data_IF_611978684685
#
_entry.id   IF_611978684685
#
_cell.length_a   1.000
_cell.length_b   1.000
_cell.length_c   1.000
_cell.angle_alpha   90.00
_cell.angle_beta   90.00
_cell.angle_gamma   90.00
#
_symmetry.space_group_name_H-M   'P 1'
#
loop_
_entity.id
_entity.type
_entity.pdbx_description
1 polymer ?
#
# COMPACT_ATOMS: atom_id res chain seq x y z
N UNK A 1 -27.34 34.76 18.06
CA UNK A 1 -26.67 33.90 17.18
C UNK A 1 -25.42 33.48 17.71
N UNK A 2 -25.41 32.14 17.76
CA UNK A 2 -24.54 31.10 18.24
C UNK A 2 -23.68 30.35 16.88
N UNK A 3 -23.00 31.31 16.99
CA UNK A 3 -21.50 30.54 15.68
C UNK A 3 -20.68 29.33 16.30
N UNK A 4 -21.44 28.25 15.86
CA UNK A 4 -20.91 26.97 16.07
C UNK A 4 -19.58 27.56 15.64
N UNK A 5 -17.83 27.26 15.91
CA UNK A 5 -16.77 27.14 14.94
C UNK A 5 -16.34 25.68 15.01
N UNK A 6 -16.87 24.44 13.75
CA UNK A 6 -16.26 23.70 13.71
C UNK A 6 -14.60 23.40 13.04
N UNK A 7 -14.16 23.25 14.24
CA UNK A 7 -12.53 22.84 14.02
C UNK A 7 -12.71 21.75 13.26
N UNK A 8 -11.92 22.04 11.62
CA UNK A 8 -11.56 21.26 11.10
C UNK A 8 -10.58 20.37 11.23
N UNK A 9 -9.91 19.21 11.95
CA UNK A 9 -9.12 18.53 12.33
C UNK A 9 -8.60 18.27 11.22
N UNK A 10 -7.57 19.06 10.67
CA UNK A 10 -6.40 18.69 9.72
C UNK A 10 -6.13 17.69 9.54
N UNK A 11 -6.81 16.54 8.88
CA UNK A 11 -5.98 15.06 8.69
C UNK A 11 -4.17 15.44 8.31
N UNK A 12 -3.61 15.05 9.35
CA UNK A 12 -2.14 15.45 8.79
C UNK A 12 -1.68 14.49 7.30
N UNK A 13 -1.25 14.99 6.24
CA UNK A 13 -1.57 14.48 5.22
C UNK A 13 -0.46 14.01 5.14
N UNK A 14 0.24 12.64 5.20
CA UNK A 14 1.13 11.54 5.13
C UNK A 14 2.43 12.64 4.09
N UNK A 15 3.22 12.62 4.92
CA UNK A 15 4.78 13.52 4.40
C UNK A 15 5.79 12.17 3.35
N UNK A 16 5.00 11.49 3.18
CA UNK A 16 5.87 9.96 1.95
C UNK A 16 5.67 10.65 0.70
N UNK A 17 7.05 10.40 -0.12
CA UNK A 17 7.39 10.39 -1.44
C UNK A 17 6.37 9.63 -2.09
N UNK A 18 5.76 10.33 -3.43
CA UNK A 18 5.84 9.16 -4.39
C UNK A 18 6.44 9.47 -5.64
N UNK A 19 7.40 8.58 -6.11
CA UNK A 19 8.19 8.70 -7.56
C UNK A 19 7.20 8.34 -8.36
N UNK A 20 7.57 8.71 -9.95
CA UNK A 20 6.56 7.87 -11.22
C UNK A 20 7.74 6.89 -11.15
N UNK A 21 6.88 5.57 -11.67
CA UNK A 21 7.85 4.29 -11.91
C UNK A 21 8.55 4.40 -12.88
N UNK A 22 8.62 5.11 -13.63
CA UNK A 22 9.53 5.42 -15.05
C UNK A 22 10.65 5.96 -14.55
N UNK A 23 11.16 6.55 -13.62
CA UNK A 23 11.68 7.36 -13.06
C UNK A 23 12.58 6.83 -11.75
N UNK A 24 12.03 5.79 -11.11
CA UNK A 24 12.16 4.70 -10.37
C UNK A 24 13.40 4.23 -10.03
N UNK A 25 14.42 4.48 -9.11
CA UNK A 25 15.88 3.34 -8.87
C UNK A 25 15.31 2.43 -7.62
N UNK A 26 15.74 1.49 -8.14
CA UNK A 26 16.21 0.11 -6.76
C UNK A 26 16.26 0.73 -4.86
N UNK A 27 17.26 1.83 -5.29
CA UNK A 27 18.04 1.70 -4.14
C UNK A 27 17.47 2.92 -3.49
N UNK A 28 16.37 3.56 -4.19
CA UNK A 28 15.77 5.14 -3.54
C UNK A 28 14.38 4.44 -2.78
N UNK A 29 13.90 2.76 -3.57
CA UNK A 29 12.59 2.24 -3.08
C UNK A 29 12.37 1.81 -1.59
N UNK A 30 11.30 2.39 -1.38
CA UNK A 30 10.87 1.55 0.02
C UNK A 30 10.58 -0.46 -0.26
N UNK A 31 11.60 -0.77 0.25
CA UNK A 31 11.34 -2.64 0.30
C UNK A 31 10.09 -2.98 1.19
N UNK A 32 9.15 -3.70 0.76
CA UNK A 32 8.01 -4.22 1.09
C UNK A 32 7.80 -5.89 1.00
N UNK A 33 8.56 -6.59 0.64
CA UNK A 33 8.83 -7.99 0.35
C UNK A 33 9.71 -8.29 -0.60
N UNK A 34 9.39 -10.23 -0.56
CA UNK A 34 10.36 -10.84 -1.89
C UNK A 34 9.14 -11.86 -2.11
N UNK A 35 8.80 -12.17 -3.74
CA UNK A 35 8.90 -13.61 -4.33
C UNK A 35 10.12 -13.70 -4.78
N UNK A 36 9.47 -15.01 -5.72
CA UNK A 36 10.45 -15.86 -6.98
C UNK A 36 11.11 -15.18 -7.46
N UNK A 37 10.59 -14.08 -7.93
CA UNK A 37 11.24 -13.05 -9.00
C UNK A 37 12.27 -12.29 -8.42
N UNK A 38 12.33 -11.94 -7.40
CA UNK A 38 12.93 -10.77 -6.61
C UNK A 38 12.37 -10.17 -5.43
N UNK A 39 13.06 -8.86 -5.45
CA UNK A 39 12.34 -7.55 -4.57
C UNK A 39 11.24 -6.80 -4.80
N UNK A 40 10.47 -7.10 -4.07
CA UNK A 40 9.23 -6.13 -3.76
C UNK A 40 9.11 -4.68 -3.41
N UNK A 41 8.67 -3.84 -4.20
CA UNK A 41 8.24 -2.36 -3.62
C UNK A 41 7.31 -2.41 -2.98
N UNK A 42 6.53 -0.96 -2.42
CA UNK A 42 5.80 -0.53 -2.27
C UNK A 42 5.47 0.33 -3.76
N UNK A 43 4.26 0.39 -3.97
CA UNK A 43 3.81 0.79 -5.45
C UNK A 43 2.21 0.74 -5.00
N UNK A 44 1.83 2.01 -6.61
CA UNK A 44 0.61 2.69 -6.43
C UNK A 44 -0.10 2.49 -8.00
N UNK A 45 -1.03 2.28 -8.58
CA UNK A 45 -1.63 2.70 -10.03
C UNK A 45 -3.03 2.83 -10.15
N UNK A 46 -2.96 4.12 -11.06
CA UNK A 46 -4.44 4.18 -11.03
C UNK A 46 -5.90 3.43 -11.95
N UNK A 47 -6.49 3.01 -11.36
CA UNK A 47 -7.89 2.19 -11.53
C UNK A 47 -8.98 3.36 -11.53
N UNK A 48 -9.95 3.47 -12.51
CA UNK A 48 -10.75 4.49 -13.10
C UNK A 48 -10.80 5.39 -11.95
N UNK A 49 -9.66 6.51 -12.46
CA UNK A 49 -8.76 8.07 -11.87
C UNK A 49 -8.45 8.10 -10.27
N UNK A 50 -8.42 6.67 -9.62
CA UNK A 50 -7.83 6.41 -7.98
C UNK A 50 -6.75 5.55 -7.95
N UNK A 51 -5.86 5.93 -7.02
CA UNK A 51 -4.73 5.10 -6.50
C UNK A 51 -5.31 3.88 -6.17
N UNK A 52 -4.93 3.15 -6.09
CA UNK A 52 -4.86 1.48 -5.80
C UNK A 52 -3.12 1.21 -5.27
N UNK A 53 -2.82 0.76 -4.00
CA UNK A 53 -1.95 0.77 -3.53
C UNK A 53 -1.74 -0.89 -3.36
N UNK A 54 -0.45 -1.43 -4.33
CA UNK A 54 0.02 -3.19 -3.82
C UNK A 54 1.37 -2.95 -4.39
N UNK A 55 1.80 -4.35 -5.22
CA UNK A 55 3.54 -4.42 -5.13
C UNK A 55 4.00 -4.05 -6.42
N UNK A 56 4.99 -3.71 -6.83
CA UNK A 56 6.01 -3.10 -7.43
C UNK A 56 6.85 -3.94 -7.37
N UNK A 57 7.62 -4.00 -9.20
CA UNK A 57 8.65 -4.65 -9.21
C UNK A 57 9.56 -4.18 -10.62
N UNK A 58 10.74 -4.77 -10.39
CA UNK A 58 11.45 -4.50 -12.08
C UNK A 58 11.57 -5.69 -12.73
N UNK A 59 11.09 -4.98 -13.89
CA UNK A 59 11.31 -6.80 -15.20
C UNK A 59 12.33 -5.75 -16.33
N UNK A 60 13.24 -6.08 -17.10
CA UNK A 60 14.27 -6.03 -17.71
C UNK A 60 14.57 -4.05 -17.84
N UNK A 61 14.83 -3.50 -16.38
CA UNK A 61 15.39 -2.39 -15.89
C UNK A 61 14.23 -1.04 -16.01
N UNK A 62 12.96 -1.79 -16.26
CA UNK A 62 11.44 -0.98 -16.14
C UNK A 62 10.84 -1.36 -14.67
N UNK A 63 10.32 0.07 -13.81
CA UNK A 63 9.55 -0.50 -12.98
C UNK A 63 7.48 -0.61 -13.43
N UNK A 64 7.25 -1.48 -12.63
CA UNK A 64 5.95 -1.85 -12.77
C UNK A 64 5.20 -2.37 -11.64
N UNK A 65 3.77 -1.77 -11.81
CA UNK A 65 2.99 -2.24 -10.42
C UNK A 65 2.22 -3.54 -11.12
N UNK A 66 1.66 -4.24 -9.75
CA UNK A 66 0.11 -5.03 -9.89
C UNK A 66 -0.50 -4.20 -9.29
N UNK A 67 -2.09 -4.54 -9.81
CA UNK A 67 -3.29 -3.82 -8.98
C UNK A 67 -4.24 -4.96 -8.41
N UNK A 68 -4.94 -4.75 -7.94
CA UNK A 68 -5.90 -5.67 -7.41
C UNK A 68 -6.77 -5.16 -7.33
N UNK A 69 -8.01 -5.18 -8.35
CA UNK A 69 -9.50 -4.46 -8.51
C UNK A 69 -10.30 -5.21 -8.84
N UNK A 70 -11.87 -5.83 -8.05
CA UNK A 70 -12.94 -6.58 -8.99
C UNK A 70 -12.14 -7.63 -8.82
N UNK A 71 -11.78 -8.26 -8.14
CA UNK A 71 -11.40 -9.72 -7.82
C UNK A 71 -9.80 -9.95 -9.31
N UNK A 72 -9.17 -9.13 -10.11
CA UNK A 72 -8.46 -9.50 -11.39
C UNK A 72 -7.11 -8.62 -10.57
N UNK A 73 -5.64 -9.33 -10.93
CA UNK A 73 -4.38 -7.95 -10.91
C UNK A 73 -4.62 -7.74 -12.29
N UNK A 74 -4.27 -6.33 -12.35
CA UNK A 74 -3.62 -6.50 -13.46
C UNK A 74 -2.19 -5.02 -13.08
N UNK A 75 -1.31 -5.65 -14.56
CA UNK A 75 0.07 -5.22 -14.48
C UNK A 75 -0.08 -3.98 -15.29
N UNK A 76 0.31 -2.63 -14.91
CA UNK A 76 0.79 -1.54 -15.46
C UNK A 76 2.42 -0.59 -15.49
N UNK A 77 2.69 -0.41 -16.17
CA UNK A 77 4.20 0.83 -16.03
C UNK A 77 3.43 2.31 -15.81
N UNK A 78 2.63 2.36 -15.77
CA UNK A 78 1.64 3.42 -15.42
C UNK A 78 1.53 3.74 -13.77
N UNK A 79 2.77 3.94 -13.22
CA UNK A 79 2.26 3.75 -11.21
C UNK A 79 3.41 4.78 -10.80
N UNK A 80 3.56 4.83 -9.88
CA UNK A 80 3.66 5.13 -8.84
C UNK A 80 5.09 4.18 -7.48
N UNK A 81 5.71 4.29 -7.43
CA UNK A 81 6.58 3.70 -6.67
C UNK A 81 6.86 5.28 -5.29
N UNK A 82 6.93 4.31 -3.57
CA UNK A 82 7.09 4.86 -2.43
C UNK A 82 9.00 5.33 -2.67
N UNK A 83 9.16 6.22 -2.34
CA UNK A 83 10.41 6.45 -1.85
C UNK A 83 10.56 5.97 -0.45
N UNK A 84 12.18 5.43 -0.29
CA UNK A 84 12.38 4.99 1.07
C UNK A 84 12.63 6.54 1.91
N UNK A 85 12.33 6.20 3.35
CA UNK A 85 12.85 6.99 4.74
C UNK A 85 11.72 7.31 5.13
N UNK A 86 11.37 7.87 5.95
CA UNK A 86 9.98 8.35 6.89
C UNK A 86 9.37 7.43 7.14
N UNK A 87 9.63 6.01 6.84
CA UNK A 87 8.32 4.79 7.21
C UNK A 87 8.87 3.88 7.85
N UNK A 88 7.49 3.45 7.92
CA UNK A 88 8.19 2.00 9.11
C UNK A 88 6.70 0.97 9.15
N UNK A 89 6.98 -0.50 8.91
CA UNK A 89 6.44 -1.58 9.30
C UNK A 89 5.63 -1.53 10.57
N UNK A 90 4.60 -1.57 10.98
CA UNK A 90 4.00 -2.04 12.28
C UNK A 90 3.33 -3.03 12.12
N UNK A 91 3.45 -3.62 13.23
CA UNK A 91 2.76 -5.05 13.14
C UNK A 91 1.26 -4.84 14.02
N UNK A 92 0.25 -5.26 12.87
CA UNK A 92 -1.46 -4.75 13.15
C UNK A 92 -2.49 -6.42 13.81
N UNK A 93 -2.82 -6.64 14.56
CA UNK A 93 -3.24 -7.70 14.97
C UNK A 93 -4.93 -7.56 14.99
N UNK A 94 -5.45 -8.26 14.62
CA UNK A 94 -6.79 -8.93 13.99
C UNK A 94 -8.13 -8.20 14.92
N UNK A 95 -7.70 -7.25 15.55
CA UNK A 95 -8.99 -5.75 16.60
C UNK A 95 -8.43 -4.65 16.90
N UNK A 96 -7.08 -4.74 15.59
CA UNK A 96 -6.57 -2.89 15.70
C UNK A 96 -7.11 -2.22 15.30
N UNK A 97 -7.31 -0.69 14.97
CA UNK A 97 -7.82 -0.18 14.29
C UNK A 97 -6.46 0.94 13.16
N UNK A 98 -6.57 0.78 11.98
CA UNK A 98 -5.51 1.79 11.06
C UNK A 98 -4.94 2.61 12.03
N UNK A 99 -3.65 2.60 12.17
CA UNK A 99 -3.38 3.74 13.47
C UNK A 99 -3.35 5.04 12.09
N UNK A 100 -3.95 6.00 12.61
CA UNK A 100 -3.71 7.34 12.52
C UNK A 100 -2.54 8.00 11.72
N UNK A 101 -1.31 7.65 11.63
CA UNK A 101 -0.37 7.91 10.75
C UNK A 101 -0.14 7.01 10.00
N UNK A 102 -1.04 6.02 9.63
CA UNK A 102 -0.41 4.64 8.57
C UNK A 102 -0.76 5.65 7.08
N UNK A 103 0.29 5.02 6.53
CA UNK A 103 0.55 5.51 4.94
C UNK A 103 -1.01 5.10 3.59
N UNK A 104 -1.24 5.96 3.78
CA UNK A 104 -2.49 6.53 2.65
C UNK A 104 -2.12 6.67 1.31
N UNK A 105 -2.39 5.03 0.68
CA UNK A 105 -1.62 5.06 -0.64
C UNK A 105 -3.16 5.45 -1.87
N UNK A 106 -4.11 5.37 -1.23
CA UNK A 106 -5.18 6.18 -2.22
C UNK A 106 -6.51 5.58 -1.65
N UNK A 107 -7.43 5.45 -2.36
CA UNK A 107 -9.26 4.93 -2.40
C UNK A 107 -9.60 3.73 -3.65
N UNK A 108 -10.17 3.24 -2.91
CA UNK A 108 -11.05 1.69 -3.64
C UNK A 108 -12.16 2.64 -4.92
N UNK A 109 -12.30 2.75 -5.58
CA UNK A 109 -12.82 3.14 -6.84
C UNK A 109 -14.46 3.07 -6.54
N UNK A 110 -14.99 1.68 -5.54
CA UNK A 110 -16.00 1.01 -5.75
C UNK A 110 -16.54 1.68 -4.34
N UNK A 111 -15.56 1.45 -3.35
CA UNK A 111 -16.45 1.87 -2.01
C UNK A 111 -16.10 3.03 -1.77
N UNK A 112 -15.09 3.87 -2.49
CA UNK A 112 -14.45 5.48 -2.30
C UNK A 112 -13.84 5.04 -1.11
N UNK A 113 -13.43 4.48 -0.09
CA UNK A 113 -12.88 3.98 1.15
C UNK A 113 -11.54 3.81 1.17
N UNK A 114 -10.57 5.01 1.56
CA UNK A 114 -9.30 4.88 1.92
C UNK A 114 -9.00 3.72 2.05
N UNK A 115 -7.98 3.18 1.56
CA UNK A 115 -6.61 2.54 1.21
C UNK A 115 -5.20 2.56 1.96
N UNK A 116 -5.15 1.70 2.38
CA UNK A 116 -3.30 1.77 3.58
C UNK A 116 -2.87 0.76 3.26
N UNK A 117 -1.26 0.52 3.11
CA UNK A 117 -0.48 -0.36 2.47
C UNK A 117 -0.08 -1.27 3.92
N UNK A 118 -0.28 -2.83 3.08
CA UNK A 118 0.19 -4.04 4.38
C UNK A 118 0.97 -4.58 3.87
N UNK A 119 1.64 -5.76 4.54
CA UNK A 119 1.86 -6.77 3.94
C UNK A 119 2.03 -8.23 4.74
N UNK A 120 2.16 -9.05 4.45
CA UNK A 120 2.09 -10.30 5.04
C UNK A 120 2.81 -11.52 4.58
N UNK A 121 2.54 -12.98 4.86
CA UNK A 121 3.23 -14.02 4.27
C UNK A 121 2.19 -14.89 3.79
N UNK A 122 2.42 -14.83 2.38
CA UNK A 122 1.86 -15.74 1.71
C UNK A 122 2.73 -17.30 1.32
N UNK A 123 2.16 -18.51 1.48
CA UNK A 123 2.38 -19.85 0.71
C UNK A 123 2.22 -19.63 -0.36
N UNK A 124 3.35 -19.85 -1.25
CA UNK A 124 3.39 -20.33 -3.00
C UNK A 124 4.75 -20.79 -3.23
N UNK A 125 4.28 -22.13 -3.92
CA UNK A 125 5.39 -23.18 -4.80
C UNK A 125 5.70 -23.28 -3.10
N UNK A 126 5.32 -23.73 -2.51
CA UNK A 126 5.50 -24.55 -1.26
C UNK A 126 6.92 -23.54 -0.09
N UNK A 127 7.08 -22.34 -0.73
CA UNK A 127 7.79 -21.21 0.21
C UNK A 127 6.61 -20.29 1.36
N UNK A 128 7.46 -19.87 1.85
CA UNK A 128 6.26 -18.34 2.16
C UNK A 128 7.59 -16.97 1.80
N UNK A 129 6.60 -16.72 1.32
CA UNK A 129 7.09 -14.82 0.42
C UNK A 129 6.43 -14.30 1.28
N UNK A 130 6.96 -13.03 1.66
CA UNK A 130 6.11 -11.45 2.26
C UNK A 130 6.12 -11.03 0.93
N UNK A 131 4.28 -10.54 1.06
CA UNK A 131 3.80 -9.96 -0.15
C UNK A 131 3.09 -8.77 0.73
N UNK A 132 3.10 -7.47 -0.41
CA UNK A 132 2.29 -6.55 -0.30
C UNK A 132 0.72 -6.41 -0.85
N UNK A 133 0.17 -6.16 0.37
CA UNK A 133 -1.13 -5.50 0.41
C UNK A 133 -2.19 -4.66 0.35
N UNK A 134 -3.64 -4.34 0.79
CA UNK A 134 -4.20 -3.28 0.63
C UNK A 134 -4.99 -3.52 2.04
N UNK A 135 -5.16 -2.54 2.67
CA UNK A 135 -5.74 -2.98 3.52
C UNK A 135 -6.78 -1.22 3.74
N UNK A 136 -8.66 -1.63 3.68
CA UNK A 136 -9.31 -0.68 3.76
C UNK A 136 -9.75 -0.19 5.24
N UNK A 137 -10.04 1.44 5.30
CA UNK A 137 -10.05 1.95 6.47
C UNK A 137 -11.07 1.15 7.57
N UNK A 138 -12.31 0.60 7.06
CA UNK A 138 -13.15 0.16 7.99
C UNK A 138 -13.36 -1.51 7.80
N UNK A 139 -12.59 -1.81 7.22
CA UNK A 139 -12.49 -2.97 7.02
C UNK A 139 -10.68 -3.98 7.66
N UNK A 140 -10.38 -3.51 8.87
CA UNK A 140 -8.94 -3.66 9.05
C UNK A 140 -8.46 -5.43 8.59
N UNK A 141 -8.34 -5.77 7.59
CA UNK A 141 -7.98 -6.85 7.20
C UNK A 141 -6.96 -6.91 6.20
N UNK A 142 -5.90 -7.20 6.52
CA UNK A 142 -4.76 -7.13 4.99
C UNK A 142 -5.63 -8.05 3.98
N UNK A 143 -5.89 -7.47 2.52
CA UNK A 143 -5.80 -8.53 1.32
C UNK A 143 -4.81 -8.43 0.68
N UNK A 144 -3.99 -9.70 0.52
CA UNK A 144 -3.21 -9.86 -0.46
C UNK A 144 -3.56 -10.51 -1.49
N UNK A 145 -2.06 -10.78 -2.78
CA UNK A 145 -2.39 -11.52 -3.59
C UNK A 145 -3.71 -13.06 -3.61
N UNK A 146 -3.71 -13.64 -4.97
CA UNK A 146 -4.75 -14.97 -4.38
C UNK A 146 -5.61 -14.99 -3.74
N UNK A 147 -6.38 -13.91 -3.36
CA UNK A 147 -7.32 -13.92 -2.62
C UNK A 147 -7.51 -14.39 -1.35
N UNK A 148 -6.07 -14.46 -0.90
CA UNK A 148 -5.55 -14.29 0.67
C UNK A 148 -5.51 -13.31 1.15
N UNK A 149 -6.46 -13.40 2.80
CA UNK A 149 -6.59 -12.55 3.87
C UNK A 149 -6.30 -12.52 5.21
N UNK A 150 -5.22 -11.76 5.53
CA UNK A 150 -5.09 -11.99 6.75
C UNK A 150 -5.80 -10.91 7.85
N UNK A 151 -5.19 -11.58 8.99
CA UNK A 151 -5.52 -10.43 10.46
C UNK A 151 -4.54 -10.06 11.26
N UNK A 152 -3.73 -10.70 10.69
CA UNK A 152 -1.86 -10.56 11.62
C UNK A 152 -0.96 -10.06 10.48
N UNK A 153 -0.83 -8.78 10.10
CA UNK A 153 0.05 -8.73 9.12
C UNK A 153 1.04 -6.93 10.14
N UNK A 154 1.66 -6.70 8.72
CA UNK A 154 2.26 -5.43 9.37
C UNK A 154 1.16 -4.56 8.31
N UNK A 155 1.71 -3.24 8.82
CA UNK A 155 0.79 -1.99 8.23
C UNK A 155 1.94 -0.42 7.79
N UNK A 156 2.17 0.19 7.01
CA UNK A 156 3.08 1.23 7.19
C UNK A 156 2.53 1.94 7.33
N UNK A 157 3.72 2.67 8.04
CA UNK A 157 3.08 3.57 8.55
C UNK A 157 4.41 5.07 8.56
N UNK A 158 3.81 6.15 8.36
CA UNK A 158 4.90 7.33 8.50
C UNK A 158 4.96 8.13 10.00
N UNK A 159 6.63 7.82 10.00
CA UNK A 159 7.34 8.05 11.32
C UNK A 159 7.54 9.80 11.84
N UNK A 160 7.05 10.97 10.56
CA UNK A 160 7.14 12.10 10.29
C UNK A 160 5.99 12.88 11.13
N UNK A 161 4.67 12.37 11.33
CA UNK A 161 3.54 12.43 11.86
C UNK A 161 3.39 12.52 13.15
#
# INVERSE_FOLDING_TARGET
>A
ALTFTTSQKVVSSNSVNWEPGYSANPSDLEPAGQDYTGTLYVARARVNGQYIPWRGYFRSNRFYATVAYNGQERETSDCQALSRGGTEWQSLQSRGRVPSNAVLAGYDPSSHERTYVCRGYVNQQGRRWQTIGKVFENDVLCRLPYRSQMRDFEILIDRRC
#
